data_IF_337851848301
#
_entry.id   IF_337851848301
#
_cell.length_a   1.000
_cell.length_b   1.000
_cell.length_c   1.000
_cell.angle_alpha   90.00
_cell.angle_beta   90.00
_cell.angle_gamma   90.00
#
_symmetry.space_group_name_H-M   'P 1'
#
loop_
_entity.id
_entity.type
_entity.pdbx_description
1 polymer ?
#
# COMPACT_ATOMS: atom_id res chain seq x y z
N UNK A 1 1.45 -18.89 -7.65
CA UNK A 1 1.85 -17.75 -8.34
C UNK A 1 1.98 -16.83 -7.58
N UNK A 2 3.06 -16.00 -7.96
CA UNK A 2 3.54 -13.96 -6.50
C UNK A 2 2.62 -13.06 -8.14
N UNK A 3 2.18 -11.77 -7.90
CA UNK A 3 2.15 -11.25 -8.27
C UNK A 3 3.19 -10.17 -9.07
N UNK A 4 2.85 -9.66 -10.28
CA UNK A 4 3.98 -8.75 -10.63
C UNK A 4 4.64 -7.82 -9.77
N UNK A 5 3.21 -7.80 -9.15
CA UNK A 5 3.72 -5.81 -8.41
C UNK A 5 4.83 -6.64 -6.92
N UNK A 6 4.34 -7.78 -6.51
CA UNK A 6 5.23 -8.44 -5.77
C UNK A 6 6.56 -8.61 -6.16
N UNK A 7 6.65 -9.29 -7.42
CA UNK A 7 8.40 -9.43 -7.82
C UNK A 7 9.09 -8.07 -8.21
N UNK A 8 8.12 -6.95 -8.72
CA UNK A 8 8.55 -5.54 -8.54
C UNK A 8 9.14 -5.52 -7.00
N UNK A 9 8.30 -5.37 -6.24
CA UNK A 9 9.00 -5.28 -5.23
C UNK A 9 10.41 -5.64 -4.48
N UNK A 10 10.32 -6.81 -4.64
CA UNK A 10 11.39 -7.88 -4.32
C UNK A 10 12.46 -7.33 -5.14
N UNK A 11 12.79 -7.38 -6.37
CA UNK A 11 13.69 -6.45 -7.17
C UNK A 11 14.05 -5.09 -6.52
N UNK A 12 13.01 -4.50 -5.85
CA UNK A 12 13.85 -2.94 -5.22
C UNK A 12 13.96 -3.44 -3.89
N UNK A 13 13.60 -4.64 -3.25
CA UNK A 13 14.40 -4.60 -1.75
C UNK A 13 15.73 -5.18 -2.21
N UNK A 14 15.80 -6.17 -3.46
CA UNK A 14 17.24 -6.77 -3.71
C UNK A 14 17.93 -5.80 -3.88
N UNK A 15 17.78 -4.31 -4.83
CA UNK A 15 18.85 -2.94 -4.96
C UNK A 15 18.91 -2.03 -3.41
N UNK A 16 18.14 -1.87 -2.82
CA UNK A 16 18.25 -1.37 -1.56
C UNK A 16 18.87 -2.51 -0.55
N UNK A 17 19.39 -3.70 -1.02
CA UNK A 17 20.35 -4.34 0.36
C UNK A 17 21.49 -4.77 -0.85
N UNK A 18 21.44 -4.31 -1.83
CA UNK A 18 23.25 -4.30 -2.86
C UNK A 18 23.48 -3.12 -2.52
N UNK A 19 22.75 -1.57 -2.42
CA UNK A 19 22.90 -0.26 -2.02
C UNK A 19 23.94 -0.61 -0.62
N UNK A 20 23.32 -1.30 0.41
CA UNK A 20 23.90 -1.58 2.09
C UNK A 20 24.96 -1.97 1.77
N UNK A 21 25.36 -2.77 0.86
CA UNK A 21 26.52 -3.71 1.00
C UNK A 21 27.95 -2.41 1.30
N UNK A 22 27.64 -1.04 0.41
CA UNK A 22 28.64 -0.03 0.49
C UNK A 22 28.73 0.87 2.54
N UNK A 23 28.10 0.28 2.85
CA UNK A 23 28.31 1.12 4.07
C UNK A 23 27.64 -0.06 5.46
N UNK A 24 28.63 -1.29 5.19
CA UNK A 24 27.90 -2.07 6.22
C UNK A 24 28.01 -1.81 7.72
N UNK A 25 27.28 -2.65 8.60
CA UNK A 25 27.72 -2.22 9.71
C UNK A 25 29.06 -2.33 10.52
N UNK A 26 29.32 -0.96 11.29
CA UNK A 26 30.45 -1.12 11.35
C UNK A 26 31.10 -1.81 12.26
N UNK A 27 32.37 -2.66 12.51
CA UNK A 27 32.68 -3.84 13.23
C UNK A 27 34.01 -3.12 14.13
N UNK A 28 34.15 -1.61 13.79
CA UNK A 28 35.24 -1.24 14.48
C UNK A 28 35.12 0.34 15.16
N UNK A 29 33.31 0.57 15.40
CA UNK A 29 33.55 1.14 16.57
C UNK A 29 32.54 2.81 15.16
N UNK A 30 32.11 4.11 15.92
CA UNK A 30 31.41 4.86 14.93
C UNK A 30 32.24 5.41 14.34
N UNK A 31 31.57 5.42 13.17
CA UNK A 31 32.26 6.27 12.14
C UNK A 31 32.33 8.23 12.50
N UNK A 32 33.33 8.45 11.88
CA UNK A 32 33.45 10.43 12.31
C UNK A 32 33.75 10.90 11.20
N UNK A 33 33.27 11.97 11.28
CA UNK A 33 34.24 13.11 9.81
C UNK A 33 33.28 13.03 8.62
N UNK A 34 33.94 13.23 7.79
CA UNK A 34 33.07 12.68 6.87
C UNK A 34 32.41 11.60 6.07
N UNK A 35 33.28 10.04 6.76
CA UNK A 35 32.41 8.84 6.89
C UNK A 35 31.20 8.99 7.36
N UNK A 36 31.17 9.48 8.28
CA UNK A 36 29.91 9.45 8.94
C UNK A 36 28.63 10.23 8.68
N UNK A 37 28.81 10.90 7.99
CA UNK A 37 28.01 12.09 6.79
C UNK A 37 27.83 11.21 5.97
N UNK A 38 28.30 10.72 5.39
CA UNK A 38 28.38 9.60 3.89
C UNK A 38 27.37 8.68 4.42
N UNK A 39 28.17 8.31 5.73
CA UNK A 39 26.93 6.71 6.01
C UNK A 39 25.59 7.06 6.65
N UNK A 40 24.96 8.63 7.74
CA UNK A 40 24.27 9.05 7.47
C UNK A 40 23.56 9.17 6.31
N UNK A 41 23.90 10.27 5.05
CA UNK A 41 23.24 10.08 3.86
C UNK A 41 22.83 9.16 3.05
N UNK A 42 23.86 7.58 3.17
CA UNK A 42 23.42 6.32 2.53
C UNK A 42 22.03 5.92 3.11
N UNK A 43 22.85 5.69 4.05
CA UNK A 43 21.42 5.50 5.61
C UNK A 43 19.84 6.11 5.28
N UNK A 44 20.02 7.59 5.04
CA UNK A 44 18.43 8.25 4.67
C UNK A 44 17.52 7.89 3.05
N UNK A 45 18.70 7.55 2.36
CA UNK A 45 18.85 6.88 0.86
C UNK A 45 18.01 5.99 0.84
N UNK A 46 18.76 4.99 1.08
CA UNK A 46 17.84 3.44 1.38
C UNK A 46 16.50 3.58 2.27
N UNK A 47 16.45 4.52 2.96
CA UNK A 47 14.66 4.16 3.75
C UNK A 47 14.04 5.31 3.02
N UNK A 48 14.23 6.28 1.89
CA UNK A 48 13.65 6.81 1.43
C UNK A 48 13.35 5.73 -0.15
N UNK A 49 14.49 4.89 -0.73
CA UNK A 49 13.97 4.39 -1.36
C UNK A 49 12.73 3.20 -1.43
N UNK A 50 13.60 2.48 -0.13
CA UNK A 50 12.92 1.62 0.41
C UNK A 50 11.16 1.20 0.57
N UNK A 51 11.19 2.69 0.73
CA UNK A 51 9.42 3.49 1.23
C UNK A 51 8.68 3.75 0.38
N UNK A 52 9.97 3.83 -0.87
CA UNK A 52 9.13 4.44 -2.56
C UNK A 52 8.71 3.46 -2.91
N UNK A 53 9.43 2.12 -2.87
CA UNK A 53 9.50 0.63 -3.51
C UNK A 53 7.71 0.21 -2.99
N UNK A 54 7.50 -0.04 -1.58
CA UNK A 54 6.27 -0.10 -0.62
C UNK A 54 5.45 0.80 -1.05
N UNK A 55 5.43 1.93 -1.04
CA UNK A 55 4.18 2.95 -2.01
C UNK A 55 3.98 1.98 -3.41
N UNK A 56 4.96 2.27 -4.43
CA UNK A 56 4.59 1.35 -5.41
C UNK A 56 4.12 0.77 -5.42
N UNK A 57 4.12 -0.50 -4.90
CA UNK A 57 3.83 -1.61 -4.76
C UNK A 57 2.11 -2.10 -4.30
N UNK A 58 1.81 -1.41 -3.60
CA UNK A 58 0.50 -1.01 -2.78
C UNK A 58 -0.40 -0.75 -4.20
N UNK A 59 0.26 0.58 -5.02
CA UNK A 59 -0.65 0.80 -5.70
C UNK A 59 -0.50 -0.29 -7.03
N UNK A 60 0.26 -0.73 -7.59
CA UNK A 60 0.56 -2.15 -8.39
C UNK A 60 -0.31 -3.07 -7.92
N UNK A 61 0.18 -3.22 -6.71
CA UNK A 61 -1.03 -4.55 -6.61
C UNK A 61 -2.72 -3.84 -6.42
N UNK A 62 -2.99 -3.33 -6.21
CA UNK A 62 -4.20 -2.15 -6.34
C UNK A 62 -4.69 -2.20 -7.92
N UNK A 63 -4.23 -1.59 -8.50
CA UNK A 63 -3.66 -1.97 -10.07
C UNK A 63 -4.00 -3.37 -10.51
N UNK A 64 -3.25 -4.25 -10.28
CA UNK A 64 -3.46 -5.75 -11.07
C UNK A 64 -5.09 -6.22 -10.06
N UNK A 65 -5.33 -6.08 -9.16
CA UNK A 65 -5.95 -6.54 -8.30
C UNK A 65 -7.70 -6.26 -8.87
N UNK A 66 -7.57 -4.67 -9.51
CA UNK A 66 -8.82 -4.03 -9.83
C UNK A 66 -8.88 -4.51 -11.66
N UNK A 67 -8.26 -4.64 -12.13
CA UNK A 67 -7.65 -5.37 -14.05
C UNK A 67 -8.19 -6.73 -13.49
N UNK A 68 -7.56 -7.81 -13.10
CA UNK A 68 -8.22 -8.67 -12.56
C UNK A 68 -9.86 -9.22 -12.35
N UNK A 69 -10.32 -8.23 -11.17
CA UNK A 69 -11.73 -8.14 -11.15
C UNK A 69 -12.49 -7.48 -12.15
N UNK A 70 -12.32 -6.89 -12.77
CA UNK A 70 -13.04 -6.32 -13.96
C UNK A 70 -12.90 -7.44 -14.89
N UNK A 71 -11.65 -8.07 -14.97
CA UNK A 71 -12.42 -9.30 -16.20
C UNK A 71 -12.92 -10.33 -15.60
N UNK A 72 -12.94 -10.26 -14.24
CA UNK A 72 -13.82 -11.78 -14.13
C UNK A 72 -15.29 -11.54 -14.26
N UNK A 73 -15.80 -10.00 -14.14
CA UNK A 73 -17.36 -9.66 -13.94
C UNK A 73 -18.19 -10.30 -13.50
N UNK A 74 -17.69 -10.31 -12.15
CA UNK A 74 -18.44 -10.83 -10.66
C UNK A 74 -19.08 -9.78 -10.27
N UNK A 75 -20.54 -9.96 -9.68
CA UNK A 75 -21.70 -9.36 -9.15
C UNK A 75 -20.96 -8.21 -8.01
N UNK A 76 -21.06 -6.96 -8.17
CA UNK A 76 -21.15 -6.49 -7.27
C UNK A 76 -21.32 -6.38 -5.60
N UNK A 77 -23.03 -7.32 -5.47
CA UNK A 77 -22.91 -7.43 -4.44
C UNK A 77 -21.82 -8.51 -3.34
N UNK A 78 -20.61 -8.86 -4.17
CA UNK A 78 -20.35 -9.54 -3.37
C UNK A 78 -18.79 -8.98 -2.67
N UNK A 79 -18.30 -7.49 -3.25
CA UNK A 79 -18.10 -6.30 -2.56
C UNK A 79 -19.02 -5.85 -1.23
N UNK A 80 -17.37 -5.02 -0.25
CA UNK A 80 -17.49 -4.49 1.06
C UNK A 80 -18.69 -3.28 0.79
N UNK A 81 -19.33 -2.72 1.26
CA UNK A 81 -19.95 -1.18 1.12
C UNK A 81 -18.59 -0.07 1.23
N UNK A 82 -17.31 -0.84 1.80
CA UNK A 82 -16.69 0.49 2.23
C UNK A 82 -15.57 0.37 1.00
N UNK A 83 -15.92 -0.54 -0.07
CA UNK A 83 -15.38 -0.78 -1.37
C UNK A 83 -16.21 0.46 -2.00
N UNK A 84 -17.49 -0.11 -2.21
CA UNK A 84 -18.39 0.48 -3.12
C UNK A 84 -18.46 2.07 -2.97
N UNK A 85 -18.21 2.14 -1.70
CA UNK A 85 -18.22 3.95 -1.15
C UNK A 85 -16.92 4.69 -1.65
N UNK A 86 -16.13 3.63 -1.73
CA UNK A 86 -14.75 4.42 -1.85
C UNK A 86 -15.00 5.27 -3.74
N UNK A 87 -15.54 4.23 -4.24
CA UNK A 87 -15.87 4.78 -5.42
C UNK A 87 -16.60 5.87 -6.03
N UNK A 88 -17.54 5.99 -4.86
CA UNK A 88 -18.68 7.62 -4.90
C UNK A 88 -17.96 8.61 -4.10
N UNK A 89 -16.96 8.29 -3.67
CA UNK A 89 -16.53 9.03 -2.45
C UNK A 89 -16.04 10.63 -3.06
N UNK A 90 -15.31 10.75 -3.69
CA UNK A 90 -14.54 11.89 -4.42
C UNK A 90 -15.73 12.68 -4.75
N UNK A 91 -16.81 12.34 -6.13
CA UNK A 91 -18.16 12.80 -6.16
C UNK A 91 -19.15 13.57 -5.64
N UNK A 92 -19.04 12.70 -4.23
CA UNK A 92 -19.92 13.42 -3.40
C UNK A 92 -19.62 14.14 -2.33
N UNK A 93 -18.19 14.19 -2.39
CA UNK A 93 -17.67 15.15 -1.35
C UNK A 93 -17.25 16.59 -2.14
N UNK A 94 -17.55 16.12 -3.57
CA UNK A 94 -17.30 17.44 -4.29
C UNK A 94 -18.85 18.04 -4.26
N UNK A 95 -20.11 17.23 -4.81
CA UNK A 95 -20.88 17.73 -4.37
C UNK A 95 -21.51 18.71 -3.35
N UNK A 96 -21.10 17.61 -2.09
CA UNK A 96 -21.17 18.31 -1.13
C UNK A 96 -20.29 19.93 -0.89
N UNK A 97 -19.56 20.47 -1.47
CA UNK A 97 -19.08 21.38 -1.41
C UNK A 97 -19.55 22.41 -2.08
N UNK A 98 -20.12 22.38 -3.73
CA UNK A 98 -21.00 22.70 -4.77
C UNK A 98 -22.10 23.77 -4.17
N UNK A 99 -22.11 24.94 -4.68
CA UNK A 99 -23.47 25.60 -4.17
C UNK A 99 -24.40 24.61 -5.02
N UNK A 100 -25.76 25.28 -4.12
CA UNK A 100 -27.02 24.18 -4.90
C UNK A 100 -27.04 24.33 -6.27
N UNK A 101 -27.56 25.45 -7.12
CA UNK A 101 -27.93 25.99 -8.16
C UNK A 101 -26.59 25.12 -9.21
N UNK A 102 -25.58 24.78 -8.58
CA UNK A 102 -24.80 23.77 -9.76
C UNK A 102 -24.94 22.42 -9.36
N UNK A 103 -25.84 21.83 -8.30
CA UNK A 103 -25.63 20.06 -8.06
C UNK A 103 -26.40 19.46 -8.83
N UNK A 104 -27.82 20.21 -9.03
CA UNK A 104 -28.49 19.44 -10.40
C UNK A 104 -27.58 18.84 -11.62
N UNK A 105 -27.13 19.30 -12.42
CA UNK A 105 -26.18 18.73 -13.26
C UNK A 105 -25.34 17.63 -13.04
N UNK A 106 -24.17 18.01 -11.91
CA UNK A 106 -23.24 17.37 -11.24
C UNK A 106 -23.68 15.64 -10.59
N UNK A 107 -25.70 16.02 -10.25
CA UNK A 107 -26.11 14.65 -9.75
C UNK A 107 -26.63 14.10 -10.66
N UNK A 108 -27.16 14.31 -11.77
CA UNK A 108 -26.85 13.84 -13.26
C UNK A 108 -25.86 12.94 -13.46
N UNK A 109 -24.88 13.84 -13.63
CA UNK A 109 -23.55 13.05 -13.99
C UNK A 109 -23.11 11.75 -12.93
N UNK A 110 -23.28 12.04 -11.78
CA UNK A 110 -23.03 11.00 -10.53
C UNK A 110 -24.11 10.03 -11.41
N UNK A 111 -25.20 10.23 -10.81
CA UNK A 111 -25.91 8.49 -10.89
C UNK A 111 -25.70 7.93 -12.67
N UNK A 112 -25.40 8.79 -13.64
CA UNK A 112 -25.17 8.19 -14.70
C UNK A 112 -23.95 7.49 -14.66
N UNK A 113 -22.82 7.56 -13.96
CA UNK A 113 -22.03 7.08 -13.96
C UNK A 113 -21.59 6.39 -13.27
N UNK A 114 -22.31 6.50 -11.73
CA UNK A 114 -21.76 5.57 -10.53
C UNK A 114 -23.14 4.75 -10.24
N UNK A 115 -24.46 5.16 -10.86
CA UNK A 115 -25.88 4.37 -10.25
C UNK A 115 -25.61 2.58 -10.99
N UNK A 116 -24.71 2.15 -11.51
CA UNK A 116 -24.32 0.62 -11.83
C UNK A 116 -23.48 -0.13 -10.73
N UNK A 117 -22.95 1.00 -9.51
CA UNK A 117 -22.21 0.19 -8.78
C UNK A 117 -23.64 0.03 -7.60
N UNK A 118 -24.42 0.63 -7.86
CA UNK A 118 -25.51 0.63 -6.27
C UNK A 118 -26.66 -0.08 -7.25
N UNK A 119 -26.81 -0.31 -8.15
CA UNK A 119 -28.14 -1.00 -8.56
C UNK A 119 -28.24 -2.98 -8.49
N UNK A 120 -29.03 -3.11 -8.14
CA UNK A 120 -29.63 -4.75 -8.28
C UNK A 120 -28.96 -5.10 -9.67
N UNK A 121 -28.07 -5.94 -9.65
CA UNK A 121 -27.07 -6.82 -10.55
C UNK A 121 -26.19 -6.26 -11.48
N UNK A 122 -25.63 -4.80 -10.67
CA UNK A 122 -24.33 -4.25 -11.18
C UNK A 122 -23.03 -5.82 -11.12
N UNK A 123 -22.49 -5.19 -12.23
CA UNK A 123 -21.22 -6.09 -12.54
C UNK A 123 -19.70 -5.30 -12.36
N UNK A 124 -18.63 -6.32 -11.90
CA UNK A 124 -17.26 -5.79 -12.14
C UNK A 124 -17.03 -5.08 -13.33
N UNK A 125 -16.27 -4.69 -14.05
CA UNK A 125 -16.54 -4.31 -15.39
C UNK A 125 -15.91 -2.59 -15.23
N UNK A 126 -16.00 -1.77 -14.80
CA UNK A 126 -15.82 -0.14 -14.29
C UNK A 126 -15.47 0.02 -13.15
N UNK A 127 -14.85 -0.97 -12.58
CA UNK A 127 -14.18 -0.75 -11.17
C UNK A 127 -12.60 0.20 -11.58
N UNK A 128 -12.41 1.85 -11.05
CA UNK A 128 -11.30 2.28 -11.21
C UNK A 128 -10.35 2.36 -9.64
N UNK A 129 -9.33 1.89 -10.25
CA UNK A 129 -8.09 1.49 -9.02
C UNK A 129 -7.92 2.42 -8.85
N UNK A 130 -7.70 3.95 -9.26
CA UNK A 130 -7.01 5.30 -8.77
C UNK A 130 -8.49 5.61 -7.18
N UNK A 131 -9.28 5.65 -7.53
CA UNK A 131 -10.49 5.74 -6.82
C UNK A 131 -10.11 5.41 -5.30
N UNK A 132 -10.22 3.78 -4.75
CA UNK A 132 -9.80 2.97 -4.24
C UNK A 132 -8.44 3.53 -3.54
N UNK A 133 -7.55 4.34 -3.87
CA UNK A 133 -6.78 4.93 -3.15
C UNK A 133 -6.39 6.26 -3.23
N UNK A 134 -7.35 7.14 -3.80
CA UNK A 134 -7.75 8.70 -3.63
C UNK A 134 -6.89 9.14 -1.85
N UNK A 135 -7.24 8.52 -1.06
CA UNK A 135 -7.27 8.86 0.54
C UNK A 135 -6.14 8.46 1.05
N UNK A 136 -4.80 7.50 0.04
CA UNK A 136 -3.75 7.04 0.88
C UNK A 136 -2.39 8.49 0.55
N UNK A 137 -2.24 8.88 1.30
CA UNK A 137 -0.99 9.69 1.32
C UNK A 137 0.37 8.65 1.19
N UNK A 138 0.38 7.61 1.96
CA UNK A 138 1.57 7.09 2.46
C UNK A 138 1.06 5.63 2.65
N UNK A 139 1.62 4.54 2.79
CA UNK A 139 2.15 3.29 2.93
C UNK A 139 1.69 2.84 4.58
N UNK A 140 1.25 3.55 5.36
CA UNK A 140 1.72 3.84 7.11
C UNK A 140 0.63 2.10 7.25
N UNK A 141 0.75 1.88 8.56
CA UNK A 141 -0.19 0.59 8.72
C UNK A 141 -1.96 0.77 9.20
N UNK A 142 -1.85 1.74 9.56
CA UNK A 142 -3.67 2.11 9.39
C UNK A 142 -3.87 2.13 8.26
N UNK A 143 -3.23 2.83 7.28
CA UNK A 143 -3.77 2.68 5.45
C UNK A 143 -3.34 1.26 5.00
N UNK A 144 -2.53 0.70 5.05
CA UNK A 144 -2.40 -1.05 5.00
C UNK A 144 -3.64 -1.09 5.41
N UNK A 145 -3.70 -1.73 6.58
CA UNK A 145 -5.25 -1.89 7.52
C UNK A 145 -6.67 -1.65 6.48
N UNK A 146 -6.66 -0.44 6.06
CA UNK A 146 -7.93 0.04 5.72
C UNK A 146 -8.18 -0.41 4.14
N UNK A 147 -6.99 -0.80 3.31
CA UNK A 147 -6.96 -0.99 2.11
C UNK A 147 -7.45 -2.35 2.10
N UNK A 148 -6.39 -3.16 3.13
CA UNK A 148 -7.09 -4.48 2.51
C UNK A 148 -8.48 -4.71 3.44
N UNK A 149 -8.74 -3.89 4.01
CA UNK A 149 -10.14 -4.13 4.76
C UNK A 149 -11.26 -4.23 2.99
N UNK A 150 -10.66 -3.15 2.17
CA UNK A 150 -11.62 -2.95 1.09
C UNK A 150 -12.09 -4.17 0.43
N UNK A 151 -10.65 -5.12 0.24
CA UNK A 151 -11.02 -6.95 -0.32
C UNK A 151 -11.63 -7.71 1.01
N UNK A 152 -11.80 -7.13 2.25
CA UNK A 152 -12.78 -8.20 3.03
C UNK A 152 -11.50 -8.57 4.17
N UNK A 153 -10.41 -8.32 4.22
CA UNK A 153 -9.03 -8.60 5.25
C UNK A 153 -9.29 -7.36 6.44
N UNK A 154 -10.09 -7.92 7.85
CA UNK A 154 -10.20 -6.72 8.55
C UNK A 154 -8.82 -6.07 8.74
N UNK A 155 -7.98 -7.04 8.92
CA UNK A 155 -6.73 -7.03 9.37
C UNK A 155 -5.41 -7.61 8.88
N UNK A 156 -4.93 -6.56 8.18
CA UNK A 156 -3.87 -7.61 7.22
C UNK A 156 -2.68 -7.77 7.89
N UNK A 157 -2.12 -7.15 8.99
CA UNK A 157 -0.76 -7.60 10.15
C UNK A 157 -1.35 -8.96 10.69
N UNK A 158 -2.97 -9.17 10.86
CA UNK A 158 -3.32 -10.48 11.77
C UNK A 158 -2.98 -11.40 11.12
N UNK A 159 -3.35 -11.22 9.68
CA UNK A 159 -3.51 -12.27 8.50
C UNK A 159 -2.25 -13.10 7.60
N UNK A 160 -1.08 -11.84 8.20
CA UNK A 160 0.22 -12.09 7.66
C UNK A 160 0.84 -12.74 8.64
N UNK A 161 0.92 -12.67 9.94
CA UNK A 161 1.14 -13.13 11.19
C UNK A 161 0.24 -14.15 11.83
N UNK A 162 0.93 -14.85 12.58
CA UNK A 162 0.50 -16.19 13.39
C UNK A 162 0.53 -15.26 14.89
N UNK A 163 1.54 -15.09 15.76
CA UNK A 163 1.90 -14.97 16.59
C UNK A 163 2.08 -13.29 17.21
N UNK A 164 1.28 -12.85 17.91
CA UNK A 164 1.02 -11.29 18.67
C UNK A 164 2.40 -10.34 18.70
N UNK A 165 3.64 -11.11 19.33
CA UNK A 165 4.95 -10.40 19.20
C UNK A 165 5.32 -10.50 17.46
N UNK A 166 5.52 -10.95 16.51
CA UNK A 166 5.89 -11.28 15.33
C UNK A 166 4.94 -10.20 14.49
N UNK A 167 3.90 -10.21 14.85
CA UNK A 167 3.15 -8.66 14.57
C UNK A 167 3.29 -7.56 15.05
N UNK A 168 3.38 -7.15 16.15
CA UNK A 168 3.31 -5.92 16.46
C UNK A 168 5.04 -5.26 15.84
N UNK A 169 6.10 -6.54 15.90
CA UNK A 169 7.41 -6.39 15.10
C UNK A 169 7.63 -5.56 14.30
N UNK A 170 6.21 -6.48 12.97
CA UNK A 170 6.29 -6.39 11.96
C UNK A 170 5.08 -4.80 11.31
N UNK A 171 5.13 -4.46 12.28
CA UNK A 171 3.83 -3.46 11.72
C UNK A 171 4.27 -1.77 12.64
N UNK A 172 5.40 -2.49 13.56
CA UNK A 172 6.70 -1.26 14.30
C UNK A 172 7.69 -1.26 13.04
N UNK A 173 8.03 -1.86 12.77
CA UNK A 173 8.76 -2.38 11.60
C UNK A 173 8.46 -1.39 10.08
N UNK A 174 7.15 -1.33 9.51
CA UNK A 174 6.71 -0.43 8.93
C UNK A 174 6.33 0.65 9.19
N UNK A 175 5.73 1.45 10.61
CA UNK A 175 5.83 2.38 10.70
C UNK A 175 6.61 3.25 10.64
N UNK A 176 7.92 2.68 11.63
CA UNK A 176 9.24 3.46 11.79
C UNK A 176 10.02 3.87 10.22
N UNK A 177 9.52 3.04 9.12
CA UNK A 177 9.90 3.24 7.77
C UNK A 177 9.13 4.18 7.25
N UNK A 178 7.95 4.37 7.53
CA UNK A 178 7.12 5.46 6.76
C UNK A 178 7.26 6.56 7.35
N UNK A 179 7.86 6.59 8.55
CA UNK A 179 8.23 7.96 9.48
C UNK A 179 9.66 8.35 9.32
N UNK A 180 10.25 7.53 9.29
CA UNK A 180 11.76 8.08 8.75
C UNK A 180 11.58 8.93 7.66
N UNK A 181 10.70 8.08 6.60
CA UNK A 181 11.13 8.77 5.40
C UNK A 181 10.05 9.85 5.59
N UNK A 182 9.44 10.26 5.92
CA UNK A 182 8.47 11.48 5.89
C UNK A 182 9.16 12.65 6.61
N UNK A 183 10.01 12.36 8.20
CA UNK A 183 10.95 13.11 8.50
C UNK A 183 12.03 13.82 7.84
N UNK A 184 13.03 12.69 6.52
CA UNK A 184 13.65 12.90 5.82
C UNK A 184 13.32 13.60 4.83
N UNK A 185 11.71 13.61 4.08
CA UNK A 185 11.55 14.08 3.16
C UNK A 185 10.77 16.03 3.98
N UNK A 186 10.62 16.29 4.71
CA UNK A 186 10.62 17.58 5.62
C UNK A 186 11.96 18.12 6.02
N UNK A 187 12.95 17.44 5.60
CA UNK A 187 14.10 18.20 5.80
C UNK A 187 15.17 17.97 6.92
N UNK A 188 14.09 17.48 8.01
CA UNK A 188 15.20 16.88 9.54
C UNK A 188 16.49 16.44 9.29
N UNK A 189 17.56 17.43 9.64
CA UNK A 189 18.46 17.16 9.52
C UNK A 189 19.12 16.06 10.64
N UNK A 190 18.58 16.08 11.62
CA UNK A 190 18.46 14.80 12.54
C UNK A 190 18.18 13.75 12.29
N UNK A 191 17.24 13.30 11.33
CA UNK A 191 16.93 12.00 11.31
C UNK A 191 18.59 11.40 10.39
N UNK A 192 18.19 9.86 11.12
CA UNK A 192 19.30 9.03 10.49
C UNK A 192 18.92 8.16 10.43
N UNK A 193 19.14 6.73 9.87
CA UNK A 193 19.23 5.56 9.54
C UNK A 193 20.30 4.43 9.62
N UNK A 194 20.18 3.94 10.90
CA UNK A 194 21.46 3.07 11.07
C UNK A 194 21.87 2.06 9.68
N UNK A 195 22.63 1.12 9.89
CA UNK A 195 22.91 -0.18 8.83
C UNK A 195 21.43 -1.17 9.11
N UNK A 196 21.51 -1.22 10.95
CA UNK A 196 20.55 -2.13 11.49
C UNK A 196 18.82 -1.75 11.58
N UNK A 197 18.52 -0.64 11.25
CA UNK A 197 17.41 -0.22 11.29
C UNK A 197 17.22 -0.42 9.46
N UNK A 198 18.11 -0.13 8.80
CA UNK A 198 17.57 -0.79 6.99
C UNK A 198 17.43 -1.79 7.02
N UNK A 199 18.17 -2.85 7.92
CA UNK A 199 18.06 -4.59 7.72
C UNK A 199 16.77 -4.68 8.04
N UNK A 200 16.64 -4.06 9.34
CA UNK A 200 14.96 -4.21 10.04
C UNK A 200 13.89 -3.93 9.01
N UNK A 201 13.72 -2.66 8.46
CA UNK A 201 12.81 -2.21 7.42
C UNK A 201 12.91 -3.22 6.11
N UNK A 202 14.20 -3.64 5.40
CA UNK A 202 14.09 -4.96 3.99
C UNK A 202 13.28 -5.80 4.78
N UNK A 203 13.35 -6.54 6.09
CA UNK A 203 13.01 -7.70 6.13
C UNK A 203 11.64 -7.53 7.14
N UNK A 204 11.06 -6.28 7.60
CA UNK A 204 9.89 -6.08 7.56
C UNK A 204 8.74 -5.62 6.25
N UNK A 205 9.63 -5.42 4.99
CA UNK A 205 8.69 -5.04 3.79
C UNK A 205 8.57 -6.15 3.38
N UNK A 206 9.73 -7.10 2.66
CA UNK A 206 9.54 -8.43 2.09
C UNK A 206 8.77 -9.33 2.84
N UNK A 207 8.64 -9.31 4.19
CA UNK A 207 7.82 -10.46 5.19
C UNK A 207 6.29 -9.84 5.01
N UNK A 208 6.29 -8.25 5.00
CA UNK A 208 4.85 -7.61 5.14
C UNK A 208 4.37 -8.27 3.64
N UNK A 209 4.47 -7.97 2.29
CA UNK A 209 4.40 -8.37 1.28
C UNK A 209 4.27 -9.09 0.87
N UNK A 210 5.25 -10.68 0.62
CA UNK A 210 5.29 -11.77 0.54
C UNK A 210 3.58 -12.59 1.10
N UNK A 211 3.48 -12.11 2.39
CA UNK A 211 2.48 -12.38 3.03
C UNK A 211 1.03 -12.21 2.84
N UNK A 212 1.29 -10.51 2.51
CA UNK A 212 -0.14 -9.81 1.96
C UNK A 212 -0.56 -10.08 0.70
N UNK A 213 0.31 -9.98 -0.22
CA UNK A 213 0.07 -10.78 -1.68
C UNK A 213 -0.60 -12.40 -1.38
N UNK A 214 -0.20 -13.22 -0.94
CA UNK A 214 -1.39 -14.12 -0.97
C UNK A 214 -2.27 -14.50 -0.06
N UNK A 215 -2.54 -13.17 0.65
CA UNK A 215 -3.77 -12.98 1.57
C UNK A 215 -4.85 -12.38 0.19
N UNK A 216 -4.14 -11.28 0.22
CA UNK A 216 -5.41 -10.44 -1.20
C UNK A 216 -5.74 -11.50 -2.35
N UNK A 217 -5.27 -12.14 -2.44
CA UNK A 217 -5.25 -13.06 -3.91
C UNK A 217 -6.19 -14.50 -3.06
N UNK A 218 -6.48 -14.63 -1.97
CA UNK A 218 -7.43 -15.39 -1.09
C UNK A 218 -8.75 -15.09 -1.12
N UNK A 219 -8.58 -13.74 -0.52
CA UNK A 219 -9.61 -12.68 -0.63
C UNK A 219 -10.21 -12.64 -2.16
N UNK A 220 -9.53 -12.20 -2.88
CA UNK A 220 -10.22 -11.94 -4.48
C UNK A 220 -10.72 -12.88 -4.97
N UNK A 221 -10.14 -14.50 -4.58
CA UNK A 221 -10.76 -15.99 -5.21
C UNK A 221 -12.01 -15.53 -4.32
N UNK A 222 -12.16 -15.47 -2.99
CA UNK A 222 -13.48 -15.51 -2.59
C UNK A 222 -14.20 -14.66 -2.69
N UNK A 223 -14.54 -13.43 -3.98
CA UNK A 223 -15.47 -12.27 -4.37
C UNK A 223 -15.36 -12.83 -5.51
N UNK A 224 -14.94 -13.51 -6.32
CA UNK A 224 -14.99 -13.80 -7.58
C UNK A 224 -15.06 -15.16 -7.42
N UNK A 225 -15.33 -16.37 -6.84
CA UNK A 225 -15.44 -17.51 -7.01
C UNK A 225 -14.95 -17.81 -8.23
N UNK A 226 -13.41 -17.73 -8.39
CA UNK A 226 -12.74 -17.96 -9.95
C UNK A 226 -11.46 -18.84 -8.68
N UNK A 227 -10.60 -19.09 -9.55
CA UNK A 227 -9.05 -19.31 -9.19
C UNK A 227 -8.36 -18.08 -9.02
N UNK A 228 -7.38 -18.83 -8.43
CA UNK A 228 -6.36 -17.14 -7.65
C UNK A 228 -5.65 -16.56 -8.58
N UNK A 229 -5.91 -15.15 -8.84
CA UNK A 229 -5.35 -14.46 -10.21
C UNK A 229 -3.49 -14.73 -9.65
N UNK A 230 -2.96 -15.43 -9.11
CA UNK A 230 -1.37 -15.28 -8.89
C UNK A 230 -1.18 -16.42 -7.71
#
# INVERSE_FOLDING_TARGET
MSSQSLAGLLAGVDEVRALRTRYPVPRGGIPTGVEAVAAKAHGRACVVLLSSHLERYIHALNEEAVEWLNNQNCGLDRFTDEFLLMHSRGVVDDLAKMSWDRRGPALRDFVSAHATFWGAGGSTGAIQHDQLLVWMKAPKPESLVRFFKLYGIENIFNAATRKKATRGALYLGIRELVEKRNNIAHGDAQTEALPTDVTRYLNAVSKFANSADGSLARALKKIASTAVPW
#
